data_IF_422196141054
#
_entry.id   IF_422196141054
#
_cell.length_a   1.000
_cell.length_b   1.000
_cell.length_c   1.000
_cell.angle_alpha   90.00
_cell.angle_beta   90.00
_cell.angle_gamma   90.00
#
_symmetry.space_group_name_H-M   'P 1'
#
loop_
_entity.id
_entity.type
_entity.pdbx_description
1 polymer ?
#
# COMPACT_ATOMS: atom_id res chain seq x y z
N UNK A 1 -18.13 26.58 9.99
CA UNK A 1 -17.98 25.89 9.04
C UNK A 1 -16.74 24.43 9.90
N UNK A 2 -16.90 24.18 11.35
CA UNK A 2 -15.38 23.42 11.89
C UNK A 2 -15.77 22.13 12.51
N UNK A 3 -17.23 21.27 12.27
CA UNK A 3 -17.34 19.97 12.73
C UNK A 3 -17.43 19.01 12.06
N UNK A 4 -17.53 19.41 10.70
CA UNK A 4 -17.86 18.16 9.74
C UNK A 4 -16.55 16.85 9.92
N UNK A 5 -17.05 15.86 10.74
CA UNK A 5 -16.05 14.77 10.78
C UNK A 5 -16.02 14.50 11.41
N UNK A 6 -16.29 13.05 12.03
CA UNK A 6 -16.03 12.79 13.83
C UNK A 6 -14.08 12.71 13.42
N UNK A 7 -13.49 13.36 13.75
CA UNK A 7 -12.19 13.64 13.63
C UNK A 7 -11.27 12.15 13.69
N UNK A 8 -11.81 11.66 14.63
CA UNK A 8 -11.18 10.16 14.91
C UNK A 8 -11.37 8.75 13.98
N UNK A 9 -12.34 8.99 13.14
CA UNK A 9 -12.50 8.11 11.78
C UNK A 9 -11.19 8.11 11.22
N UNK A 10 -11.19 9.60 10.49
CA UNK A 10 -10.43 10.00 9.66
C UNK A 10 -8.69 9.87 10.03
N UNK A 11 -8.68 9.72 11.40
CA UNK A 11 -7.30 9.69 12.05
C UNK A 11 -6.95 8.11 11.86
N UNK A 12 -8.34 7.29 12.25
CA UNK A 12 -8.09 6.02 11.67
C UNK A 12 -7.98 5.35 10.59
N UNK A 13 -8.13 5.98 9.79
CA UNK A 13 -7.80 5.65 8.43
C UNK A 13 -6.57 6.41 8.27
N UNK A 14 -5.86 7.24 8.56
CA UNK A 14 -4.84 7.83 8.40
C UNK A 14 -3.70 6.84 8.94
N UNK A 15 -4.14 5.39 9.54
CA UNK A 15 -3.40 4.55 10.44
C UNK A 15 -2.59 4.91 10.92
N UNK A 16 -3.47 5.89 12.21
CA UNK A 16 -2.67 6.37 13.44
C UNK A 16 -3.79 6.47 14.82
N UNK A 17 -3.44 6.23 15.98
CA UNK A 17 -3.78 6.38 17.23
C UNK A 17 -4.65 7.50 17.09
N UNK A 18 -6.26 7.80 17.14
CA UNK A 18 -6.97 8.97 17.77
C UNK A 18 -6.85 8.89 19.64
N UNK A 19 -6.10 8.30 20.27
CA UNK A 19 -5.78 8.96 21.39
C UNK A 19 -4.67 9.45 21.50
N UNK A 20 -3.62 9.46 20.44
CA UNK A 20 -2.44 9.83 20.86
C UNK A 20 -2.82 11.14 19.88
N UNK A 21 -3.75 11.77 19.08
CA UNK A 21 -4.08 12.66 17.89
C UNK A 21 -4.63 13.63 18.98
N UNK A 22 -5.67 12.82 19.54
CA UNK A 22 -6.18 13.74 20.52
C UNK A 22 -5.73 14.85 21.60
N UNK A 23 -4.24 14.34 22.18
CA UNK A 23 -3.43 15.01 22.54
C UNK A 23 -2.59 16.04 22.41
N UNK A 24 -2.48 16.21 20.52
CA UNK A 24 -1.63 16.76 19.63
C UNK A 24 -2.83 18.38 19.68
N UNK A 25 -1.92 19.03 18.68
CA UNK A 25 -2.40 20.58 18.37
C UNK A 25 -3.47 20.33 17.19
N UNK A 26 -4.20 20.75 17.71
CA UNK A 26 -5.75 20.91 15.97
C UNK A 26 -4.90 21.32 15.17
N UNK A 27 -3.99 21.92 14.71
CA UNK A 27 -2.97 21.78 13.23
C UNK A 27 -2.50 20.32 12.75
N UNK A 28 -2.07 19.30 13.54
CA UNK A 28 -1.63 18.27 13.74
C UNK A 28 -2.50 17.11 13.08
N UNK A 29 -3.68 17.06 14.05
CA UNK A 29 -4.97 16.43 13.57
C UNK A 29 -5.70 16.91 12.40
N UNK A 30 -5.98 17.88 12.11
CA UNK A 30 -6.04 18.61 10.49
C UNK A 30 -5.48 17.88 9.81
N UNK A 31 -4.46 17.50 9.52
CA UNK A 31 -3.02 17.43 8.52
C UNK A 31 -3.34 15.86 8.44
N UNK A 32 -3.49 14.67 9.59
CA UNK A 32 -3.64 13.55 9.48
C UNK A 32 -5.45 12.95 9.20
N UNK A 33 -6.28 14.04 9.64
CA UNK A 33 -7.50 13.94 8.72
C UNK A 33 -7.75 14.43 7.02
N UNK A 34 -6.18 15.04 6.97
CA UNK A 34 -6.28 14.91 5.02
C UNK A 34 -5.69 13.54 4.82
N UNK A 35 -4.91 12.86 5.54
CA UNK A 35 -4.14 11.88 4.78
C UNK A 35 -5.39 11.22 4.55
N UNK A 36 -6.14 10.83 5.99
CA UNK A 36 -7.16 9.57 6.05
C UNK A 36 -8.54 10.00 5.03
N UNK A 37 -8.83 11.20 4.56
CA UNK A 37 -9.89 11.39 3.16
C UNK A 37 -9.31 11.10 2.23
N UNK A 38 -7.54 11.42 2.04
CA UNK A 38 -7.27 10.90 0.66
C UNK A 38 -7.35 9.51 0.51
N UNK A 39 -7.16 8.79 1.68
CA UNK A 39 -7.01 7.10 1.76
C UNK A 39 -8.36 6.64 1.53
N UNK A 40 -9.36 7.23 1.73
CA UNK A 40 -11.13 6.96 1.86
C UNK A 40 -11.38 7.28 -0.16
N UNK A 41 -10.54 8.26 -0.75
CA UNK A 41 -10.91 8.80 -2.13
C UNK A 41 -10.13 7.56 -2.52
N UNK A 42 -8.91 7.23 -1.65
CA UNK A 42 -8.09 5.85 -2.92
C UNK A 42 -9.68 4.57 -3.03
N UNK A 43 -10.17 4.42 -1.92
CA UNK A 43 -10.65 3.25 -1.46
C UNK A 43 -11.71 3.31 -2.33
N UNK A 44 -12.55 4.42 -2.25
CA UNK A 44 -14.05 4.85 -3.17
C UNK A 44 -13.58 4.45 -4.62
N UNK A 45 -12.51 4.97 -5.13
CA UNK A 45 -11.96 5.15 -6.43
C UNK A 45 -11.33 3.65 -7.02
N UNK A 46 -10.62 2.86 -6.35
CA UNK A 46 -10.49 1.35 -6.12
C UNK A 46 -11.75 0.63 -6.75
N UNK A 47 -12.59 0.84 -5.54
CA UNK A 47 -13.74 -0.22 -5.90
C UNK A 47 -14.40 -0.16 -7.28
N UNK A 48 -14.71 1.76 -7.65
CA UNK A 48 -15.63 1.68 -8.19
C UNK A 48 -14.53 1.52 -9.56
N UNK A 49 -13.05 1.36 -10.32
CA UNK A 49 -12.20 1.21 -10.98
C UNK A 49 -12.33 -0.50 -11.15
N UNK A 50 -12.33 -1.33 -10.04
CA UNK A 50 -11.67 -2.90 -10.18
C UNK A 50 -13.90 -3.27 -10.73
N UNK A 51 -14.69 -3.04 -10.10
CA UNK A 51 -16.30 -3.18 -10.33
C UNK A 51 -16.27 -2.74 -11.88
N UNK A 52 -16.10 -1.63 -12.44
CA UNK A 52 -15.84 -1.24 -13.56
C UNK A 52 -14.97 -2.12 -14.64
N UNK A 53 -13.90 -2.35 -14.03
CA UNK A 53 -13.22 -3.34 -14.64
C UNK A 53 -13.67 -5.17 -14.86
N UNK A 54 -14.54 -5.12 -14.04
CA UNK A 54 -15.39 -7.23 -13.79
C UNK A 54 -16.52 -6.70 -14.49
N UNK A 55 -17.39 -5.41 -14.67
CA UNK A 55 -18.69 -5.58 -15.53
C UNK A 55 -18.34 -5.98 -16.87
N UNK A 56 -16.79 -5.57 -17.79
CA UNK A 56 -16.89 -5.45 -18.80
C UNK A 56 -15.83 -6.82 -19.17
N UNK A 57 -16.12 -7.67 -18.16
CA UNK A 57 -15.69 -9.16 -18.46
C UNK A 57 -16.51 -10.04 -17.92
N UNK A 58 -17.48 -10.03 -17.17
CA UNK A 58 -18.37 -11.04 -16.22
C UNK A 58 -20.15 -10.58 -16.85
N UNK A 59 -20.12 -9.26 -17.67
CA UNK A 59 -21.57 -8.93 -17.72
C UNK A 59 -22.64 -8.97 -16.78
N UNK A 60 -22.54 -8.88 -15.64
CA UNK A 60 -23.33 -9.58 -14.55
C UNK A 60 -22.83 -8.46 -13.00
N UNK A 61 -24.28 -7.78 -13.06
CA UNK A 61 -24.20 -6.90 -12.18
C UNK A 61 -23.91 -7.25 -10.76
N UNK A 62 -24.23 -8.48 -10.50
CA UNK A 62 -24.34 -8.95 -9.12
C UNK A 62 -22.52 -9.48 -8.84
N UNK A 63 -21.63 -9.68 -9.71
CA UNK A 63 -20.55 -9.89 -9.65
C UNK A 63 -20.01 -8.55 -9.29
N UNK A 64 -20.21 -7.84 -10.56
CA UNK A 64 -19.45 -6.52 -10.16
C UNK A 64 -19.40 -6.02 -9.03
N UNK A 65 -20.41 -5.83 -7.99
CA UNK A 65 -20.68 -5.25 -6.77
C UNK A 65 -20.09 -5.94 -5.45
N UNK A 66 -20.05 -7.65 -6.19
CA UNK A 66 -19.67 -8.09 -5.15
C UNK A 66 -18.24 -8.62 -5.00
N UNK A 67 -17.52 -8.57 -6.39
CA UNK A 67 -15.80 -8.79 -6.60
C UNK A 67 -15.35 -7.35 -6.23
N UNK A 68 -15.85 -6.25 -6.68
CA UNK A 68 -15.71 -4.69 -7.09
C UNK A 68 -15.77 -4.28 -5.20
N UNK A 69 -16.43 -4.40 -4.43
CA UNK A 69 -16.41 -4.00 -3.07
C UNK A 69 -15.30 -5.14 -2.19
N UNK A 70 -15.25 -6.39 -2.30
CA UNK A 70 -14.20 -7.25 -2.04
C UNK A 70 -12.74 -6.82 -2.56
N UNK A 71 -12.43 -6.39 -3.60
CA UNK A 71 -11.13 -6.06 -4.12
C UNK A 71 -11.27 -4.58 -3.40
N UNK A 72 -11.74 -3.60 -3.17
CA UNK A 72 -11.76 -2.15 -2.94
C UNK A 72 -11.72 -2.41 -1.46
N UNK A 73 -11.93 -3.17 -0.64
CA UNK A 73 -11.51 -3.47 0.91
C UNK A 73 -10.49 -3.95 0.76
N UNK A 74 -9.89 -5.29 0.14
CA UNK A 74 -8.42 -5.71 -0.09
C UNK A 74 -7.52 -4.45 0.21
N UNK A 75 -7.69 -3.74 -0.85
CA UNK A 75 -6.99 -2.75 -1.47
C UNK A 75 -6.87 -2.00 0.02
N UNK A 76 -7.54 -1.34 0.57
CA UNK A 76 -7.46 -0.62 1.62
C UNK A 76 -6.85 -0.84 2.59
N UNK A 77 -7.57 -2.52 2.94
CA UNK A 77 -6.37 -2.99 4.06
C UNK A 77 -4.89 -2.86 3.71
N UNK A 78 -4.86 -3.55 2.82
CA UNK A 78 -3.24 -3.46 1.96
C UNK A 78 -2.93 -2.13 2.13
N UNK A 79 -3.66 -1.23 1.57
CA UNK A 79 -2.71 0.60 1.86
C UNK A 79 -2.78 0.84 3.45
N UNK A 80 -3.75 0.73 4.22
CA UNK A 80 -3.43 0.71 5.52
C UNK A 80 -2.35 -0.09 5.99
N UNK A 81 -2.06 -0.64 6.04
CA UNK A 81 -0.75 -1.85 6.40
C UNK A 81 0.78 -0.94 5.74
N UNK A 82 0.91 -0.66 4.69
CA UNK A 82 1.89 0.12 3.56
C UNK A 82 2.10 1.54 4.75
N UNK A 83 1.06 2.43 5.08
CA UNK A 83 0.80 3.26 5.91
C UNK A 83 1.29 3.38 7.10
N UNK A 84 1.42 2.09 7.39
CA UNK A 84 1.62 1.94 9.60
C UNK A 84 3.37 2.05 9.21
N UNK A 85 3.49 0.45 7.91
CA UNK A 85 4.92 0.22 8.13
C UNK A 85 5.74 1.44 7.66
N UNK A 86 5.36 2.31 6.97
CA UNK A 86 5.99 3.70 6.46
C UNK A 86 6.09 4.42 7.75
N UNK A 87 4.69 4.83 8.57
CA UNK A 87 5.46 5.25 9.84
C UNK A 87 5.96 5.51 10.75
N UNK A 88 7.28 6.59 10.57
CA UNK A 88 8.13 6.42 11.86
C UNK A 88 8.43 6.17 13.30
N UNK A 89 9.16 5.61 13.42
CA UNK A 89 9.27 4.44 14.23
C UNK A 89 10.17 5.51 15.47
N UNK A 90 9.54 5.59 16.43
CA UNK A 90 9.92 6.20 17.66
C UNK A 90 10.50 5.89 18.98
N UNK A 91 11.26 4.70 18.77
CA UNK A 91 11.69 3.34 19.81
C UNK A 91 12.86 3.40 19.51
N UNK A 92 13.98 3.71 20.79
CA UNK A 92 15.61 3.37 20.09
C UNK A 92 15.37 2.06 19.52
N UNK A 93 15.80 2.04 18.24
CA UNK A 93 16.09 0.85 17.45
C UNK A 93 18.20 0.67 17.62
N UNK A 94 18.38 -1.17 17.81
CA UNK A 94 19.16 -1.25 17.88
C UNK A 94 20.26 -0.59 16.20
N UNK A 95 21.75 -0.43 15.94
CA UNK A 95 22.35 0.30 14.90
C UNK A 95 22.22 -0.56 13.75
N UNK A 96 20.85 -0.56 13.00
CA UNK A 96 20.83 -1.03 11.65
C UNK A 96 20.63 -0.50 11.07
N UNK A 97 21.36 -1.20 9.37
CA UNK A 97 21.60 -1.12 8.47
C UNK A 97 20.64 0.45 7.69
N UNK A 98 22.12 1.35 7.70
CA UNK A 98 20.83 2.60 6.58
C UNK A 98 20.64 2.05 5.38
N UNK A 99 21.50 1.35 4.60
CA UNK A 99 20.72 0.66 3.39
C UNK A 99 20.10 -0.10 3.56
N UNK A 100 19.42 -0.89 5.02
CA UNK A 100 18.13 -1.54 5.02
C UNK A 100 17.20 -1.25 5.05
N UNK A 101 17.01 0.17 5.45
CA UNK A 101 16.04 0.86 5.77
C UNK A 101 15.42 1.51 4.60
N UNK A 102 16.58 2.19 3.46
CA UNK A 102 16.47 2.42 1.98
C UNK A 102 15.58 1.66 0.92
N UNK A 103 16.11 0.20 1.39
CA UNK A 103 15.70 -0.07 0.34
C UNK A 103 14.28 -0.90 0.67
N UNK A 104 14.30 -1.34 2.32
CA UNK A 104 12.91 -1.52 2.56
C UNK A 104 11.70 -0.28 2.00
N UNK A 105 12.31 0.81 2.40
CA UNK A 105 11.54 1.90 1.78
C UNK A 105 11.12 1.57 0.71
N UNK A 106 12.32 1.73 -0.80
CA UNK A 106 12.03 1.47 -1.80
C UNK A 106 11.39 0.48 -2.30
N UNK A 107 11.05 -0.72 -1.54
CA UNK A 107 9.99 -1.66 -2.70
C UNK A 107 8.71 -1.25 -1.83
N UNK A 108 8.03 -0.47 -0.59
CA UNK A 108 6.94 -0.23 -0.07
C UNK A 108 6.73 1.11 -1.42
N UNK A 109 7.37 2.06 -1.61
CA UNK A 109 7.04 2.86 -2.62
C UNK A 109 6.70 2.32 -4.29
N UNK A 110 7.72 1.33 -4.61
CA UNK A 110 7.45 0.70 -5.57
C UNK A 110 5.73 -0.58 -5.31
N UNK A 111 5.65 -1.23 -4.60
CA UNK A 111 4.21 -1.46 -4.39
C UNK A 111 2.89 -0.40 -4.51
N UNK A 112 3.10 0.74 -3.92
CA UNK A 112 2.38 1.95 -3.89
C UNK A 112 2.18 2.22 -5.08
N UNK A 113 3.25 2.27 -6.07
CA UNK A 113 3.02 2.38 -7.76
C UNK A 113 2.38 1.26 -8.38
N UNK A 114 2.55 0.45 -8.18
CA UNK A 114 1.48 -1.38 -8.76
C UNK A 114 0.22 -0.87 -7.96
N UNK A 115 -0.37 -0.55 -7.21
CA UNK A 115 -1.71 -0.54 -6.89
C UNK A 115 -2.31 0.73 -7.41
N UNK A 116 -1.54 1.62 -7.86
CA UNK A 116 -2.47 3.07 -8.27
C UNK A 116 -2.07 2.50 -9.77
N UNK A 117 -1.01 2.22 -10.45
CA UNK A 117 -1.71 1.68 -11.55
C UNK A 117 -2.35 0.58 -11.98
N UNK A 118 -2.79 -0.49 -11.37
CA UNK A 118 -3.74 -1.35 -10.85
C UNK A 118 -5.45 -0.98 -11.30
N UNK A 119 -5.08 0.43 -10.49
CA UNK A 119 -5.94 1.24 -10.02
C UNK A 119 -6.68 1.97 -11.40
N UNK A 120 -5.13 2.61 -12.10
CA UNK A 120 -5.59 3.55 -13.14
C UNK A 120 -6.03 2.91 -14.09
N UNK A 121 -5.82 1.52 -14.53
CA UNK A 121 -6.11 1.00 -15.94
C UNK A 121 -7.81 0.83 -16.15
N UNK A 122 -8.87 0.63 -15.31
CA UNK A 122 -9.83 0.29 -15.74
C UNK A 122 -10.43 1.67 -15.57
N UNK A 123 -10.07 3.11 -14.78
CA UNK A 123 -10.67 4.45 -14.69
C UNK A 123 -10.17 4.98 -16.04
N UNK A 124 -8.63 4.60 -16.73
CA UNK A 124 -8.18 5.10 -18.22
C UNK A 124 -9.65 4.58 -19.21
N UNK A 125 -9.83 3.14 -18.70
CA UNK A 125 -11.08 2.55 -20.23
C UNK A 125 -11.82 3.06 -19.95
N UNK A 126 -12.37 3.62 -18.89
CA UNK A 126 -14.02 4.31 -18.60
C UNK A 126 -13.84 5.80 -19.31
N UNK A 127 -12.55 6.06 -18.68
CA UNK A 127 -12.46 7.60 -19.27
C UNK A 127 -12.72 8.10 -20.85
N UNK A 128 -11.55 6.79 -21.80
CA UNK A 128 -11.86 6.95 -23.17
C UNK A 128 -12.75 6.04 -23.79
N UNK A 129 -13.62 5.64 -23.10
CA UNK A 129 -14.36 4.75 -23.60
C UNK A 129 -15.06 5.46 -24.99
N UNK A 130 -15.61 5.90 -25.56
CA UNK A 130 -16.26 6.86 -26.65
C UNK A 130 -15.23 6.71 -27.86
N UNK A 131 -13.47 7.14 -27.12
CA UNK A 131 -12.75 7.13 -28.03
C UNK A 131 -12.50 5.48 -28.52
N UNK A 132 -12.20 5.07 -27.45
CA UNK A 132 -11.69 3.41 -27.63
C UNK A 132 -13.16 2.79 -28.36
N UNK A 133 -14.06 2.89 -28.40
CA UNK A 133 -15.62 2.46 -28.75
C UNK A 133 -15.65 2.56 -30.54
N UNK A 134 -14.97 4.30 -30.95
CA UNK A 134 -14.66 4.39 -32.20
C UNK A 134 -13.62 3.85 -32.68
N UNK A 135 -12.70 3.70 -32.11
CA UNK A 135 -11.32 2.94 -32.61
C UNK A 135 -11.68 0.98 -33.10
N UNK A 136 -12.60 0.56 -32.02
CA UNK A 136 -12.66 -0.59 -32.06
C UNK A 136 -13.66 -0.65 -33.00
N UNK A 137 -14.82 -0.12 -33.46
CA UNK A 137 -15.37 -0.01 -34.60
C UNK A 137 -14.77 0.07 -35.96
N UNK A 138 -14.11 0.76 -35.86
CA UNK A 138 -13.20 1.17 -37.31
C UNK A 138 -12.27 -0.19 -37.25
N UNK A 139 -11.62 -1.08 -36.36
CA UNK A 139 -10.62 -2.01 -36.42
C UNK A 139 -12.02 -2.97 -36.85
N UNK A 140 -13.06 -3.15 -36.34
CA UNK A 140 -13.59 -4.64 -36.48
C UNK A 140 -14.01 -4.27 -38.07
N UNK A 141 -14.50 -3.29 -38.41
CA UNK A 141 -15.01 -2.88 -40.19
C UNK A 141 -13.90 -2.79 -40.94
N UNK A 142 -12.71 -3.11 -40.87
CA UNK A 142 -11.51 -3.04 -41.16
C UNK A 142 -10.94 -4.74 -41.59
N UNK A 143 -10.90 -4.96 -40.48
CA UNK A 143 -10.87 -6.93 -40.12
C UNK A 143 -11.70 -7.47 -41.01
N UNK A 144 -12.91 -7.18 -40.96
CA UNK A 144 -14.15 -7.64 -41.72
C UNK A 144 -13.90 -7.60 -43.14
N UNK A 145 -13.84 -6.53 -43.65
CA UNK A 145 -13.54 -5.55 -45.40
C UNK A 145 -12.12 -6.82 -45.36
N UNK A 146 -11.15 -7.12 -44.97
CA UNK A 146 -9.96 -7.81 -45.03
C UNK A 146 -10.39 -8.82 -45.14
N UNK A 147 -11.33 -9.92 -44.18
CA UNK A 147 -11.68 -11.51 -44.24
C UNK A 147 -12.72 -11.25 -45.65
N UNK A 148 -13.80 -10.43 -46.01
CA UNK A 148 -14.44 -10.51 -47.13
C UNK A 148 -13.53 -10.48 -47.99
N UNK A 149 -12.43 -9.74 -48.33
CA UNK A 149 -11.28 -9.82 -49.60
C UNK A 149 -10.66 -11.70 -49.56
N UNK A 150 -10.31 -11.63 -48.36
CA UNK A 150 -10.05 -13.19 -48.59
C UNK A 150 -10.88 -13.87 -49.12
N UNK A 151 -11.71 -14.22 -48.50
CA UNK A 151 -12.51 -15.35 -49.03
C UNK A 151 -14.44 -15.00 -49.11
N UNK A 152 -14.07 -15.17 -50.76
CA UNK A 152 -15.12 -15.17 -51.37
C UNK A 152 -16.41 -15.79 -51.54
N UNK A 153 -17.22 -14.92 -50.17
CA UNK A 153 -18.57 -15.81 -49.38
C UNK A 153 -19.84 -15.74 -50.03
N UNK A 154 -20.15 -16.83 -50.28
CA UNK A 154 -21.29 -16.39 -51.11
C UNK A 154 -22.80 -16.76 -49.49
N UNK A 155 -22.27 -17.24 -48.19
CA UNK A 155 -22.54 -17.73 -46.84
C UNK A 155 -22.57 -16.87 -45.95
N UNK A 156 -24.15 -15.59 -46.07
CA UNK A 156 -24.11 -14.25 -45.11
C UNK A 156 -24.04 -15.36 -43.71
N UNK A 157 -24.39 -16.41 -43.53
CA UNK A 157 -24.51 -16.86 -42.39
C UNK A 157 -23.14 -17.15 -41.51
N UNK A 158 -22.02 -17.31 -41.82
CA UNK A 158 -20.84 -17.66 -40.94
C UNK A 158 -20.17 -16.48 -41.04
N UNK A 159 -20.53 -14.77 -42.16
CA UNK A 159 -20.41 -13.32 -41.35
C UNK A 159 -20.80 -13.13 -40.11
N UNK A 160 -22.13 -13.16 -40.38
CA UNK A 160 -22.85 -13.56 -38.89
C UNK A 160 -22.24 -13.96 -37.45
N UNK A 161 -22.20 -14.90 -37.76
CA UNK A 161 -20.68 -15.87 -36.37
C UNK A 161 -19.50 -15.01 -36.30
N UNK A 162 -19.20 -15.01 -37.14
CA UNK A 162 -17.58 -14.61 -36.80
C UNK A 162 -18.23 -12.67 -36.50
N UNK A 163 -19.09 -12.05 -36.89
CA UNK A 163 -19.75 -10.82 -36.49
C UNK A 163 -20.19 -11.27 -34.82
N UNK A 164 -20.79 -11.67 -34.57
CA UNK A 164 -21.30 -12.17 -32.94
C UNK A 164 -19.94 -12.88 -32.38
N UNK A 165 -18.74 -13.69 -32.75
CA UNK A 165 -17.69 -13.97 -31.82
C UNK A 165 -16.96 -12.48 -31.58
N UNK A 166 -16.82 -11.68 -32.37
CA UNK A 166 -15.89 -10.55 -32.60
C UNK A 166 -16.76 -9.62 -31.60
N UNK A 167 -17.95 -9.31 -31.43
CA UNK A 167 -18.49 -8.31 -30.23
C UNK A 167 -19.14 -9.50 -29.34
N UNK A 168 -19.14 -10.56 -29.20
CA UNK A 168 -18.41 -10.88 -27.90
C UNK A 168 -17.54 -11.19 -26.97
N UNK A 169 -15.94 -10.73 -27.71
CA UNK A 169 -14.68 -10.72 -27.28
C UNK A 169 -14.09 -9.21 -27.30
N UNK A 170 -15.42 -8.12 -27.21
CA UNK A 170 -14.61 -6.78 -26.69
C UNK A 170 -13.62 -6.54 -26.10
N UNK A 171 -13.55 -7.35 -25.08
CA UNK A 171 -12.67 -6.59 -23.89
C UNK A 171 -11.31 -7.32 -24.07
N UNK A 172 -11.04 -8.16 -24.73
CA UNK A 172 -9.69 -8.89 -25.25
C UNK A 172 -9.10 -8.02 -26.59
N UNK A 173 -10.03 -7.54 -27.37
CA UNK A 173 -9.59 -6.55 -28.82
C UNK A 173 -9.82 -4.93 -28.07
N UNK A 174 -10.64 -4.73 -26.89
CA UNK A 174 -10.11 -3.53 -26.30
C UNK A 174 -8.56 -3.49 -25.75
N UNK A 175 -8.20 -4.06 -25.14
CA UNK A 175 -7.06 -4.75 -24.54
C UNK A 175 -5.95 -4.79 -25.99
N UNK A 176 -5.98 -5.43 -26.62
CA UNK A 176 -5.33 -5.50 -27.71
C UNK A 176 -4.85 -4.26 -28.47
N UNK A 177 -6.11 -3.69 -28.87
CA UNK A 177 -6.22 -2.47 -29.44
C UNK A 177 -5.36 -0.86 -28.66
N UNK A 178 -5.98 -1.01 -27.13
CA UNK A 178 -5.03 -0.25 -26.20
C UNK A 178 -3.50 -0.54 -26.17
N UNK A 179 -3.14 -2.06 -25.89
CA UNK A 179 -1.65 -2.00 -26.13
C UNK A 179 -0.71 -1.96 -27.42
N UNK A 180 -1.87 -1.88 -28.71
CA UNK A 180 -1.02 -1.68 -30.05
C UNK A 180 -1.35 -0.38 -30.01
N UNK A 181 -2.33 0.69 -29.81
CA UNK A 181 -2.38 1.89 -30.01
C UNK A 181 -1.10 2.83 -29.39
N UNK A 182 -1.03 2.25 -28.15
CA UNK A 182 -0.14 2.50 -26.91
C UNK A 182 1.48 2.27 -27.66
N UNK A 183 1.66 1.06 -27.77
CA UNK A 183 3.07 0.61 -27.86
C UNK A 183 3.17 0.01 -29.71
N UNK A 184 2.66 -0.31 -30.64
CA UNK A 184 2.71 -1.12 -31.58
C UNK A 184 2.26 0.22 -32.97
N UNK A 185 3.26 0.78 -33.31
CA UNK A 185 3.21 1.19 -34.85
C UNK A 185 2.86 0.19 -35.24
N UNK A 186 1.64 -0.50 -35.95
CA UNK A 186 1.45 -1.45 -37.17
C UNK A 186 1.91 -0.66 -38.78
N UNK A 187 2.99 -0.74 -39.16
CA UNK A 187 3.64 -0.08 -40.18
C UNK A 187 2.79 -0.48 -41.36
N UNK A 188 1.71 -1.04 -41.45
CA UNK A 188 0.81 -1.37 -42.88
C UNK A 188 -0.23 -0.32 -42.96
N UNK A 189 -1.21 0.11 -41.49
CA UNK A 189 -1.82 1.45 -41.72
C UNK A 189 -1.50 2.64 -41.11
N UNK A 190 -1.73 3.11 -42.52
CA UNK A 190 -0.92 4.91 -42.71
C UNK A 190 -2.17 5.66 -41.45
N UNK A 191 -2.32 5.54 -40.43
CA UNK A 191 -3.40 5.99 -39.37
C UNK A 191 -2.21 7.24 -38.46
N UNK A 192 -2.10 8.29 -38.05
CA UNK A 192 -1.72 8.77 -37.38
C UNK A 192 -1.87 8.78 -35.97
N UNK A 193 -1.06 8.11 -35.17
CA UNK A 193 -1.09 7.93 -33.74
C UNK A 193 -1.53 8.90 -32.96
N UNK A 194 -2.66 8.80 -32.36
CA UNK A 194 -3.22 10.26 -31.81
C UNK A 194 -2.61 10.46 -30.34
N UNK A 195 -1.05 10.84 -30.63
CA UNK A 195 0.09 10.88 -29.50
C UNK A 195 -0.95 11.80 -28.31
N UNK A 196 -2.17 12.65 -28.67
CA UNK A 196 -2.40 13.17 -27.59
C UNK A 196 -3.31 12.73 -26.79
N UNK A 197 -4.24 11.96 -27.03
CA UNK A 197 -4.67 11.21 -26.51
C UNK A 197 -4.02 9.94 -25.56
N UNK A 198 -3.10 9.00 -26.55
CA UNK A 198 -1.84 8.65 -25.70
C UNK A 198 -1.52 9.09 -24.47
N UNK A 199 -1.06 10.65 -24.93
CA UNK A 199 -0.05 11.53 -23.43
C UNK A 199 -1.37 11.92 -22.40
N UNK A 200 -2.27 11.96 -22.79
CA UNK A 200 -3.71 12.30 -21.85
C UNK A 200 -3.98 11.25 -21.14
N UNK A 201 -4.04 9.90 -21.51
CA UNK A 201 -3.83 8.83 -20.69
C UNK A 201 -2.56 8.34 -19.76
N UNK A 202 -1.66 8.71 -20.04
CA UNK A 202 -0.80 8.44 -19.36
C UNK A 202 -0.30 9.79 -18.47
N UNK A 203 -0.85 10.89 -18.65
CA UNK A 203 -0.89 11.88 -17.77
C UNK A 203 -1.81 11.47 -16.30
N UNK A 204 -3.55 10.91 -16.88
CA UNK A 204 -3.93 10.53 -15.84
C UNK A 204 -3.61 9.22 -14.86
N UNK A 205 -2.81 8.43 -15.38
CA UNK A 205 -2.47 7.70 -14.76
C UNK A 205 -1.29 7.80 -13.61
N UNK A 206 -0.28 8.70 -14.60
CA UNK A 206 0.69 9.57 -12.84
C UNK A 206 -0.36 10.49 -11.87
N UNK A 207 -1.10 10.93 -12.69
CA UNK A 207 -2.38 11.55 -11.46
C UNK A 207 -2.93 10.37 -10.06
N UNK A 208 -3.50 9.42 -10.83
CA UNK A 208 -4.08 8.40 -9.95
C UNK A 208 -2.72 7.70 -9.35
N UNK A 209 -1.82 7.38 -9.72
CA UNK A 209 -0.35 7.01 -9.50
C UNK A 209 0.00 7.88 -7.94
N UNK A 210 0.25 8.77 -8.80
CA UNK A 210 0.60 10.36 -7.28
C UNK A 210 -0.57 10.93 -6.40
N UNK A 211 -2.08 10.63 -6.59
CA UNK A 211 -2.73 10.31 -5.20
C UNK A 211 -2.83 9.41 -4.43
N UNK A 212 -2.12 8.18 -4.93
CA UNK A 212 -2.10 7.38 -4.29
C UNK A 212 -0.36 7.18 -3.02
N UNK A 213 0.28 8.07 -4.09
CA UNK A 213 1.80 8.11 -3.21
C UNK A 213 2.00 9.62 -2.35
N UNK A 214 0.53 10.15 -2.53
CA UNK A 214 0.45 11.35 -1.88
C UNK A 214 0.46 11.33 -0.09
N UNK A 215 -0.44 10.68 0.46
CA UNK A 215 -0.81 10.33 1.67
C UNK A 215 0.49 9.78 2.51
N UNK A 216 1.47 9.27 1.41
CA UNK A 216 2.62 8.48 2.38
C UNK A 216 3.88 9.90 2.22
N UNK A 217 3.48 10.79 1.26
CA UNK A 217 4.59 12.14 1.30
C UNK A 217 4.15 13.00 2.67
N UNK A 218 2.71 13.38 2.48
CA UNK A 218 2.08 14.45 3.59
C UNK A 218 2.75 13.56 5.10
N UNK A 219 2.83 12.52 5.01
CA UNK A 219 3.01 11.67 6.15
C UNK A 219 4.33 11.74 6.56
N UNK A 220 5.37 11.82 5.59
CA UNK A 220 6.64 12.02 5.68
C UNK A 220 7.10 13.53 6.09
N UNK A 221 6.27 14.71 5.27
CA UNK A 221 6.73 16.30 5.82
C UNK A 221 6.22 16.41 7.56
N UNK A 222 5.41 15.36 7.82
CA UNK A 222 5.86 15.60 9.71
C UNK A 222 6.63 15.29 10.45
N UNK A 223 7.38 16.46 10.62
CA UNK A 223 8.85 16.40 11.65
C UNK A 223 8.80 15.67 12.81
N UNK A 224 9.69 14.68 12.87
CA UNK A 224 9.91 13.49 14.00
C UNK A 224 10.32 15.11 15.11
N UNK A 225 10.54 16.17 15.18
CA UNK A 225 10.54 16.75 16.54
C UNK A 225 9.19 17.69 16.92
N UNK A 226 8.08 16.97 15.54
CA UNK A 226 6.80 17.24 16.51
C UNK A 226 6.26 16.40 17.74
N UNK A 227 5.22 17.89 18.04
CA UNK A 227 4.31 16.98 19.39
C UNK A 227 3.91 16.13 19.48
N UNK A 228 3.26 15.82 18.14
CA UNK A 228 2.83 14.41 17.73
C UNK A 228 3.90 13.04 18.29
N UNK A 229 5.00 13.17 17.73
CA UNK A 229 5.99 12.25 17.72
C UNK A 229 6.31 12.05 19.26
N UNK A 230 7.00 13.64 19.84
CA UNK A 230 6.94 13.21 20.93
C UNK A 230 5.91 12.37 22.07
N UNK A 231 4.87 12.85 21.98
CA UNK A 231 3.69 11.75 22.40
C UNK A 231 3.57 10.77 22.69
N UNK A 232 3.66 9.98 20.97
CA UNK A 232 3.90 9.37 20.41
C UNK A 232 4.84 8.26 21.59
N UNK A 233 5.66 8.61 21.26
CA UNK A 233 7.68 8.28 22.44
C UNK A 233 6.51 7.66 23.55
N UNK A 234 6.36 9.33 24.01
CA UNK A 234 6.08 8.68 25.58
C UNK A 234 5.38 8.07 26.11
N UNK A 235 3.94 7.65 25.25
CA UNK A 235 3.14 6.28 25.50
C UNK A 235 3.75 5.34 25.47
N UNK A 236 4.17 4.97 23.98
CA UNK A 236 4.66 3.64 23.54
C UNK A 236 5.74 3.28 24.68
N UNK A 237 6.69 3.75 25.14
CA UNK A 237 7.70 3.95 25.96
C UNK A 237 6.90 3.82 27.35
N UNK A 238 6.20 4.45 27.87
CA UNK A 238 5.55 4.01 28.96
C UNK A 238 4.73 2.53 29.47
N UNK A 239 3.76 2.63 28.04
CA UNK A 239 3.03 1.11 28.21
C UNK A 239 3.97 0.28 28.16
N UNK A 240 5.44 0.17 26.87
CA UNK A 240 6.52 -0.93 27.51
C UNK A 240 7.04 -1.28 28.62
N UNK A 241 7.63 -0.09 29.18
CA UNK A 241 8.07 -0.27 30.21
C UNK A 241 7.37 -0.51 31.95
N UNK A 242 5.98 -0.64 31.47
CA UNK A 242 5.06 -0.86 32.29
C UNK A 242 4.79 -2.54 32.38
N UNK A 243 4.64 -3.02 30.97
CA UNK A 243 4.79 -4.11 30.74
C UNK A 243 5.81 -5.31 30.97
N UNK A 244 6.78 -4.33 30.54
CA UNK A 244 8.40 -5.12 30.83
C UNK A 244 8.44 -5.49 32.66
N UNK A 245 8.33 -4.47 33.39
CA UNK A 245 8.33 -4.34 34.44
C UNK A 245 7.52 -5.15 35.52
N UNK A 246 5.98 -5.65 34.86
CA UNK A 246 5.22 -6.13 35.18
C UNK A 246 5.95 -7.85 34.67
N UNK A 247 5.97 -8.33 33.37
CA UNK A 247 6.95 -9.26 33.07
C UNK A 247 7.76 -9.81 34.26
N UNK A 248 8.68 -8.86 34.23
CA UNK A 248 9.90 -9.20 35.30
C UNK A 248 9.47 -9.76 36.97
N UNK A 249 8.53 -8.66 37.49
CA UNK A 249 7.90 -9.12 38.50
C UNK A 249 7.48 -10.50 38.82
N UNK A 250 6.58 -11.13 37.21
CA UNK A 250 6.03 -12.47 37.70
C UNK A 250 6.65 -13.59 37.29
N UNK A 251 7.85 -12.84 36.47
CA UNK A 251 9.13 -14.03 36.14
C UNK A 251 9.73 -14.52 37.61
N UNK A 252 10.37 -13.27 37.94
CA UNK A 252 11.09 -13.43 39.17
C UNK A 252 10.37 -14.50 40.44
N UNK A 253 8.61 -13.79 40.87
CA UNK A 253 8.10 -14.49 41.42
C UNK A 253 8.03 -16.07 40.98
N UNK A 254 7.53 -16.64 40.12
CA UNK A 254 7.99 -17.84 39.36
C UNK A 254 9.14 -18.25 39.98
N UNK A 255 10.05 -17.86 39.58
CA UNK A 255 11.92 -18.22 39.89
C UNK A 255 11.79 -18.68 41.52
N UNK A 256 11.36 -17.63 42.22
CA UNK A 256 11.81 -17.42 43.48
C UNK A 256 10.64 -18.60 44.15
N UNK A 257 9.45 -19.36 43.67
CA UNK A 257 9.21 -20.42 44.02
C UNK A 257 9.64 -21.62 43.61
N UNK A 258 10.66 -21.87 42.59
CA UNK A 258 11.58 -23.45 42.56
C UNK A 258 12.39 -23.34 43.37
N UNK A 259 13.12 -23.03 43.92
CA UNK A 259 14.26 -23.20 45.22
C UNK A 259 14.08 -22.40 46.23
N UNK A 260 14.16 -22.34 47.38
CA UNK A 260 14.67 -21.29 48.56
C UNK A 260 16.07 -21.43 48.66
N UNK A 261 17.10 -21.95 48.20
CA UNK A 261 18.79 -21.69 48.65
C UNK A 261 19.51 -20.65 47.13
N UNK A 262 18.28 -20.84 46.12
CA UNK A 262 19.24 -19.98 45.04
C UNK A 262 18.20 -18.52 44.74
N UNK A 263 19.01 -17.60 44.60
CA UNK A 263 18.80 -16.22 44.04
C UNK A 263 18.48 -16.07 43.22
N UNK A 264 17.74 -16.89 41.83
CA UNK A 264 17.64 -16.47 40.71
C UNK A 264 16.47 -15.31 40.47
N UNK A 265 17.31 -15.04 39.80
CA UNK A 265 16.18 -13.70 39.13
C UNK A 265 16.56 -13.36 37.89
N UNK A 266 15.44 -12.44 37.00
CA UNK A 266 15.70 -12.49 35.32
C UNK A 266 16.69 -11.46 35.31
N UNK A 267 17.97 -11.71 34.28
CA UNK A 267 19.08 -11.19 33.70
C UNK A 267 18.65 -10.84 32.46
N UNK A 268 19.38 -10.01 32.24
CA UNK A 268 19.66 -9.61 31.00
C UNK A 268 21.04 -9.25 30.01
N UNK A 269 21.36 -10.00 28.93
CA UNK A 269 22.99 -9.46 28.70
C UNK A 269 22.65 -7.85 28.18
N UNK A 270 21.62 -7.06 28.40
CA UNK A 270 21.21 -5.37 27.70
C UNK A 270 21.82 -4.01 28.99
N UNK A 271 22.07 -3.39 28.22
CA UNK A 271 22.12 -2.02 29.38
C UNK A 271 20.68 -1.32 29.54
N UNK A 272 20.23 -1.40 28.43
CA UNK A 272 18.29 -0.81 28.35
C UNK A 272 17.54 -2.06 27.90
N UNK A 273 17.19 -2.95 28.73
CA UNK A 273 16.09 -3.85 28.22
C UNK A 273 14.57 -3.36 28.96
N UNK A 274 13.49 -2.83 28.09
CA UNK A 274 13.20 -3.94 27.19
C UNK A 274 13.74 -3.76 25.53
N UNK A 275 14.29 -2.58 25.78
CA UNK A 275 14.80 -1.57 24.11
C UNK A 275 16.21 -2.71 23.70
N UNK A 276 16.81 -3.33 24.53
CA UNK A 276 18.08 -4.39 23.95
C UNK A 276 19.08 -3.85 22.64
N UNK A 277 19.00 -2.11 23.18
CA UNK A 277 20.10 -1.39 22.20
C UNK A 277 21.31 -1.12 22.53
N UNK A 278 21.79 -1.60 23.78
CA UNK A 278 22.68 -1.72 24.27
C UNK A 278 22.95 -3.38 25.28
N UNK A 279 24.31 -3.70 24.61
CA UNK A 279 24.60 -4.41 25.34
C UNK A 279 25.75 -3.60 26.44
N UNK A 280 25.94 -4.90 27.62
CA UNK A 280 26.63 -4.83 28.30
C UNK A 280 27.87 -4.63 28.26
N UNK A 281 28.88 -3.86 28.51
CA UNK A 281 30.61 -3.55 28.20
C UNK A 281 30.93 -5.17 28.51
N UNK A 282 32.19 -5.44 27.87
CA UNK A 282 32.81 -6.78 28.17
C UNK A 282 34.10 -5.90 29.65
N UNK A 283 33.97 -6.88 30.34
CA UNK A 283 34.98 -6.16 31.06
C UNK A 283 36.43 -5.83 30.65
N UNK A 284 36.89 -4.98 30.66
CA UNK A 284 38.67 -5.21 30.33
C UNK A 284 39.29 -5.75 31.13
N UNK A 285 40.16 -6.63 30.33
CA UNK A 285 40.92 -7.77 30.83
C UNK A 285 42.03 -7.49 31.73
N UNK A 286 41.99 -6.32 32.37
CA UNK A 286 43.14 -6.22 33.64
C UNK A 286 43.10 -7.04 34.79
N UNK A 287 41.90 -7.91 34.80
CA UNK A 287 42.26 -8.91 36.08
C UNK A 287 41.20 -10.00 35.61
N UNK A 288 41.70 -11.17 36.19
CA UNK A 288 41.31 -12.58 35.07
C UNK A 288 39.83 -12.92 36.40
N UNK A 289 40.46 -13.06 37.27
CA UNK A 289 38.64 -12.75 38.50
C UNK A 289 37.99 -11.69 38.08
N UNK A 290 38.05 -10.90 37.64
CA UNK A 290 36.37 -10.00 36.68
C UNK A 290 36.00 -10.67 35.50
N UNK A 291 37.04 -11.05 34.66
CA UNK A 291 36.63 -11.51 33.74
C UNK A 291 35.97 -13.19 33.78
N UNK A 292 36.24 -13.85 34.75
CA UNK A 292 35.85 -15.24 35.15
C UNK A 292 34.73 -15.09 36.06
N UNK A 293 34.19 -13.78 36.67
CA UNK A 293 33.25 -13.36 36.86
C UNK A 293 31.79 -13.03 35.73
N UNK A 294 32.73 -12.33 35.28
CA UNK A 294 31.75 -12.32 33.96
C UNK A 294 31.43 -13.23 33.24
N UNK A 295 32.69 -13.73 32.60
CA UNK A 295 31.75 -15.71 31.60
C UNK A 295 30.82 -16.21 32.81
N UNK A 296 30.70 -16.40 34.16
CA UNK A 296 30.31 -16.76 34.99
C UNK A 296 29.12 -16.63 35.49
N UNK A 297 28.66 -15.31 34.60
CA UNK A 297 27.19 -14.38 34.73
C UNK A 297 26.14 -15.00 33.66
N UNK A 298 25.36 -15.54 34.11
CA UNK A 298 24.03 -16.45 33.11
C UNK A 298 23.34 -15.32 32.46
N UNK A 299 23.95 -14.08 32.80
CA UNK A 299 23.21 -12.62 31.89
C UNK A 299 23.64 -12.34 31.06
N UNK A 300 25.12 -12.87 31.00
CA UNK A 300 26.07 -12.06 29.86
C UNK A 300 26.06 -12.95 28.56
#
# INVERSE_FOLDING_TARGET
>A
MSKLINNSVLWWFAGEDPHILSQCSSKIGFRFGLIGLLVLLISISSTLSIAYGIDQILESAVADVLVGAYCGLFILILYLFLLHTLSRNVLPEAKDSKTGKRISFLIRILFLIALGYLVAQPINSLIFKSYLTREITHYKDVELKNYERHFNFQNMDELALFQKEQDSNNYFIQKVIILNTLFYVDRSDQRPVNYFMVSLSLLISMGIISLFIAPVFLKRFISISNNYYKVKRRIQTKVIDQHHAAFVNEYNAILSGFSADTNYRYKTAYLDPPYNTRLKPKPKERNKDEFLKWLLDEGN
#
